data_IF_910594334011
#
_entry.id   IF_910594334011
#
_cell.length_a   1.000
_cell.length_b   1.000
_cell.length_c   1.000
_cell.angle_alpha   90.00
_cell.angle_beta   90.00
_cell.angle_gamma   90.00
#
_symmetry.space_group_name_H-M   'P 1'
#
loop_
_entity.id
_entity.type
_entity.pdbx_description
1 polymer ?
#
# COMPACT_ATOMS: atom_id res chain seq x y z
N UNK A 1 22.39 -0.25 0.92
CA UNK A 1 22.09 -1.30 0.44
C UNK A 1 21.13 -0.61 -0.90
N UNK A 2 21.00 -0.66 -2.35
CA UNK A 2 20.17 -0.01 -3.18
C UNK A 2 19.22 -0.94 -3.73
N UNK A 3 18.41 -1.03 -3.03
CA UNK A 3 16.66 -1.91 -3.71
C UNK A 3 16.58 -1.27 -4.90
N UNK A 4 15.87 -3.31 -6.26
CA UNK A 4 15.46 -2.03 -7.72
C UNK A 4 14.27 -1.26 -7.58
N UNK A 5 13.88 -0.85 -8.57
CA UNK A 5 12.74 0.28 -8.17
C UNK A 5 12.16 -0.23 -9.37
N UNK A 6 10.88 0.36 -9.47
CA UNK A 6 9.87 0.55 -10.22
C UNK A 6 9.59 1.81 -10.56
N UNK A 7 8.91 2.19 -11.83
CA UNK A 7 8.23 3.46 -12.24
C UNK A 7 6.52 3.16 -11.66
N UNK A 8 6.10 4.58 -11.10
CA UNK A 8 4.50 5.23 -10.89
C UNK A 8 4.79 6.55 -11.53
N UNK A 9 3.86 6.87 -12.49
CA UNK A 9 4.40 7.98 -13.16
C UNK A 9 5.96 8.27 -13.73
N UNK A 10 5.64 9.41 -12.98
CA UNK A 10 7.86 9.98 -13.33
C UNK A 10 8.40 9.58 -11.96
N UNK A 11 7.55 8.92 -11.22
CA UNK A 11 8.66 8.34 -9.97
C UNK A 11 9.11 6.81 -9.90
N UNK A 12 10.47 6.87 -9.24
CA UNK A 12 11.15 5.86 -8.85
C UNK A 12 10.56 4.92 -7.25
N UNK A 13 9.88 3.88 -7.35
CA UNK A 13 9.68 3.51 -6.06
C UNK A 13 10.30 2.03 -5.81
N UNK A 14 11.44 1.78 -4.64
CA UNK A 14 11.89 0.22 -4.01
C UNK A 14 11.03 -0.57 -4.59
N UNK A 15 10.70 -1.63 -5.12
CA UNK A 15 10.15 -3.00 -5.13
C UNK A 15 9.75 -3.56 -3.74
N UNK A 16 10.26 -3.24 -2.27
CA UNK A 16 10.15 -2.96 -1.63
C UNK A 16 9.36 -1.92 -0.43
N UNK A 17 8.27 -1.56 -0.06
CA UNK A 17 7.71 -0.22 0.24
C UNK A 17 7.07 -0.81 1.38
N UNK A 18 7.36 0.59 2.81
CA UNK A 18 6.94 0.20 4.05
C UNK A 18 5.35 0.32 4.01
N UNK A 19 4.46 -0.88 4.49
CA UNK A 19 3.00 -0.54 4.69
C UNK A 19 2.67 0.03 5.95
N UNK A 20 1.75 1.19 5.92
CA UNK A 20 1.75 2.05 7.23
C UNK A 20 0.36 1.30 8.13
N UNK A 21 -0.15 0.00 7.59
CA UNK A 21 -1.34 -0.32 8.88
C UNK A 21 -1.12 -0.61 9.72
N UNK A 22 0.16 -1.14 10.34
CA UNK A 22 1.06 -0.94 12.24
C UNK A 22 0.59 0.40 12.50
N UNK A 23 1.07 1.26 11.20
CA UNK A 23 1.05 2.49 12.30
C UNK A 23 0.02 3.15 12.46
N UNK A 24 -1.30 2.94 11.88
CA UNK A 24 -2.92 2.80 12.41
C UNK A 24 -3.20 2.42 13.14
N UNK A 25 -2.80 1.15 13.95
CA UNK A 25 -3.12 -0.08 14.65
C UNK A 25 -4.19 -0.76 14.03
N UNK A 26 -3.98 -1.57 12.67
CA UNK A 26 -5.03 -2.25 11.62
C UNK A 26 -3.71 -3.32 11.51
N UNK A 27 -4.12 -4.34 12.68
CA UNK A 27 -3.36 -5.61 12.80
C UNK A 27 -3.57 -6.69 11.99
N UNK A 28 -4.89 -6.76 11.88
CA UNK A 28 -5.84 -7.76 10.93
C UNK A 28 -5.26 -8.97 12.19
N UNK A 29 -5.47 -9.05 13.42
CA UNK A 29 -5.26 -10.26 13.89
C UNK A 29 -6.27 -10.07 15.01
N UNK A 30 -6.31 -9.25 16.13
CA UNK A 30 -7.59 -8.57 17.09
C UNK A 30 -7.39 -7.47 17.47
N UNK A 31 -8.59 -7.29 18.14
CA UNK A 31 -8.74 -5.74 18.70
C UNK A 31 -7.59 -5.63 20.00
N UNK A 32 -7.40 -6.32 20.85
CA UNK A 32 -5.96 -6.08 21.73
C UNK A 32 -4.57 -5.69 20.80
N UNK A 33 -4.34 -6.28 19.84
CA UNK A 33 -2.84 -6.02 19.32
C UNK A 33 -2.99 -4.98 18.06
N UNK A 34 -4.53 -4.59 17.59
CA UNK A 34 -4.35 -2.96 16.92
C UNK A 34 -4.35 -2.44 17.84
N UNK A 35 -4.50 -2.48 19.59
CA UNK A 35 -4.60 -1.42 20.57
C UNK A 35 -3.09 -1.51 21.14
N UNK A 36 -2.40 -2.63 20.56
CA UNK A 36 -0.80 -2.96 21.14
C UNK A 36 -0.19 -1.61 19.90
N UNK A 37 -0.25 -2.08 19.30
CA UNK A 37 -0.27 -1.00 17.29
C UNK A 37 -0.13 0.58 18.10
N UNK A 38 -1.43 0.86 18.39
CA UNK A 38 -1.83 1.95 18.65
C UNK A 38 -1.04 3.04 19.81
N UNK A 39 -0.51 2.13 20.80
CA UNK A 39 0.15 2.08 21.92
C UNK A 39 1.37 2.43 21.35
N UNK A 40 2.15 1.94 20.96
CA UNK A 40 3.23 1.53 20.30
C UNK A 40 4.08 2.77 19.41
N UNK A 41 2.96 2.73 18.04
CA UNK A 41 3.09 3.64 17.30
C UNK A 41 2.64 5.59 17.65
N UNK A 42 4.11 5.47 18.56
CA UNK A 42 3.72 7.53 18.33
C UNK A 42 3.93 8.05 17.30
N UNK A 43 4.58 9.64 16.75
CA UNK A 43 4.98 9.92 15.92
C UNK A 43 6.44 10.02 15.72
N UNK A 44 7.59 9.78 16.75
CA UNK A 44 8.24 9.67 17.03
C UNK A 44 9.00 7.78 16.51
N UNK A 45 8.31 7.35 16.61
CA UNK A 45 8.67 5.98 16.44
C UNK A 45 8.37 5.45 15.16
N UNK A 46 7.14 6.02 14.18
CA UNK A 46 7.11 6.09 13.02
C UNK A 46 7.74 6.72 12.16
N UNK A 47 8.63 7.95 12.58
CA UNK A 47 9.68 8.69 11.86
C UNK A 47 11.29 7.94 12.33
N UNK A 48 11.24 7.51 13.37
CA UNK A 48 12.30 6.39 13.38
C UNK A 48 12.41 5.18 12.24
N UNK A 49 11.17 4.25 12.29
CA UNK A 49 10.95 3.53 11.44
C UNK A 49 11.49 3.95 9.69
N UNK A 50 10.55 4.97 9.48
CA UNK A 50 10.81 6.13 8.08
C UNK A 50 12.44 6.12 7.85
N UNK A 51 13.12 6.32 8.95
CA UNK A 51 14.22 6.86 8.79
C UNK A 51 15.28 5.79 8.58
N UNK A 52 15.25 4.71 9.34
CA UNK A 52 15.56 3.23 9.20
C UNK A 52 15.81 2.85 7.71
N UNK A 53 14.18 2.74 7.52
CA UNK A 53 13.59 2.72 5.79
C UNK A 53 14.23 3.15 5.04
N UNK A 54 14.62 4.48 4.93
CA UNK A 54 15.89 5.44 4.19
C UNK A 54 17.12 4.95 3.99
N UNK A 55 17.67 4.33 5.25
CA UNK A 55 19.32 4.02 5.81
C UNK A 55 19.49 2.44 4.76
N UNK A 56 18.26 1.68 4.68
CA UNK A 56 18.42 0.20 4.48
C UNK A 56 18.23 0.39 2.94
N UNK A 57 17.80 1.69 2.21
CA UNK A 57 17.24 1.90 0.56
C UNK A 57 16.14 1.41 0.34
N UNK A 58 15.16 1.36 1.36
CA UNK A 58 13.47 1.66 1.08
C UNK A 58 13.09 3.25 0.61
N UNK A 59 12.43 3.68 -0.05
CA UNK A 59 12.37 5.60 -0.38
C UNK A 59 11.31 5.32 -0.70
N UNK A 60 9.76 4.62 -0.67
CA UNK A 60 8.25 4.72 -0.56
C UNK A 60 7.56 4.50 0.80
N UNK A 61 6.75 5.09 1.41
CA UNK A 61 5.77 4.37 2.48
C UNK A 61 4.73 4.50 1.56
N UNK A 62 3.64 3.31 2.22
CA UNK A 62 2.03 3.21 1.51
C UNK A 62 1.39 3.57 2.69
N UNK A 63 0.90 4.26 2.91
CA UNK A 63 -0.18 4.51 3.92
C UNK A 63 -1.27 5.54 3.89
N UNK A 64 -2.22 5.48 4.66
CA UNK A 64 -3.59 6.10 4.84
C UNK A 64 -3.26 7.29 4.99
N UNK A 65 -4.14 8.04 4.46
CA UNK A 65 -4.17 10.10 4.12
C UNK A 65 -5.46 10.33 5.22
N UNK A 66 -5.33 10.04 6.34
CA UNK A 66 -5.60 10.50 8.01
C UNK A 66 -4.71 11.82 8.07
N UNK A 67 -5.81 12.48 9.16
CA UNK A 67 -4.70 13.35 9.46
C UNK A 67 -3.55 13.28 10.42
N UNK A 68 -3.70 12.15 10.92
CA UNK A 68 -2.59 11.90 12.14
C UNK A 68 -1.45 11.71 11.62
N UNK A 69 -1.40 10.53 9.88
CA UNK A 69 -0.14 9.75 8.91
C UNK A 69 0.36 11.29 8.27
N UNK A 70 -0.74 11.97 7.90
CA UNK A 70 -0.24 13.33 7.06
C UNK A 70 0.20 13.93 7.37
N UNK A 71 0.08 14.23 9.11
CA UNK A 71 0.81 15.22 10.34
C UNK A 71 2.04 15.02 10.37
N UNK A 72 2.12 13.56 10.49
CA UNK A 72 3.74 12.74 11.15
C UNK A 72 4.45 12.77 9.74
N UNK A 73 4.27 12.13 8.38
CA UNK A 73 4.83 12.50 7.06
C UNK A 73 5.26 14.26 7.09
N UNK A 74 4.32 15.09 7.53
CA UNK A 74 4.69 16.38 7.02
C UNK A 74 5.88 16.96 8.15
N UNK A 75 6.07 16.20 9.59
CA UNK A 75 7.00 16.36 10.28
C UNK A 75 8.70 15.87 9.62
N UNK A 76 8.18 14.34 9.66
CA UNK A 76 9.21 14.13 8.96
C UNK A 76 10.22 14.34 7.79
N UNK A 77 8.99 15.34 7.00
CA UNK A 77 9.59 16.16 5.87
C UNK A 77 10.20 17.45 6.37
N UNK A 78 9.66 17.95 7.56
CA UNK A 78 10.70 19.07 8.12
C UNK A 78 11.68 18.85 8.69
N UNK A 79 11.68 17.41 9.16
CA UNK A 79 12.89 17.12 9.92
C UNK A 79 14.20 16.77 8.73
N UNK A 80 14.29 17.04 7.64
CA UNK A 80 14.89 16.55 6.59
C UNK A 80 14.76 15.06 5.78
N UNK A 81 14.08 14.54 6.31
CA UNK A 81 13.49 12.65 5.72
C UNK A 81 12.86 13.18 4.19
N UNK A 82 13.04 11.84 3.43
CA UNK A 82 13.08 12.24 1.81
C UNK A 82 12.04 11.17 1.73
N UNK A 83 11.23 10.39 2.53
CA UNK A 83 10.61 9.28 2.20
C UNK A 83 9.73 9.65 1.31
N UNK A 84 9.24 8.80 0.14
CA UNK A 84 8.20 9.16 -0.38
C UNK A 84 7.20 8.46 -0.11
N UNK A 85 5.76 9.34 -0.46
CA UNK A 85 4.23 8.99 -0.34
C UNK A 85 3.57 8.15 -1.10
N UNK A 86 2.71 7.14 -1.01
CA UNK A 86 1.55 6.66 -1.84
C UNK A 86 0.49 6.61 -1.26
N UNK A 87 -0.20 7.69 -1.15
CA UNK A 87 -1.33 7.86 -0.17
C UNK A 87 -2.93 7.29 -0.69
N UNK A 88 -3.30 6.60 0.66
CA UNK A 88 -4.49 5.94 0.62
C UNK A 88 -5.81 6.73 0.76
N UNK A 89 -6.71 6.83 -0.07
CA UNK A 89 -7.52 7.79 0.76
C UNK A 89 -9.02 7.44 1.74
N UNK A 90 -8.79 7.92 2.63
CA UNK A 90 -9.56 6.78 4.18
C UNK A 90 -10.73 6.73 2.93
N UNK A 91 -11.37 5.25 4.30
CA UNK A 91 -12.15 4.85 3.80
C UNK A 91 -13.88 5.61 3.44
N UNK A 92 -14.55 5.00 2.27
CA UNK A 92 -15.86 5.83 2.58
C UNK A 92 -16.85 6.84 3.21
N UNK A 93 -16.46 6.26 4.09
CA UNK A 93 -17.31 6.77 5.78
C UNK A 93 -16.50 7.94 6.98
N UNK A 94 -15.01 7.86 6.24
CA UNK A 94 -14.23 8.66 6.87
C UNK A 94 -14.17 10.14 6.19
N UNK A 95 -14.95 10.42 5.55
CA UNK A 95 -15.05 11.57 4.70
C UNK A 95 -16.83 11.86 3.48
N UNK A 96 -17.24 13.56 3.89
CA UNK A 96 -18.41 13.46 3.09
C UNK A 96 -18.00 13.63 1.60
N UNK A 97 -17.22 13.93 1.09
CA UNK A 97 -16.81 14.12 -0.16
C UNK A 97 -15.31 14.39 -0.45
N UNK A 98 -15.26 13.00 -1.84
CA UNK A 98 -13.98 12.55 -1.90
C UNK A 98 -13.26 13.52 -2.05
N UNK A 99 -13.59 14.28 -3.14
CA UNK A 99 -13.03 15.63 -4.26
C UNK A 99 -12.44 16.33 -2.91
N UNK A 100 -13.03 16.77 -1.81
CA UNK A 100 -12.35 17.77 -1.12
C UNK A 100 -11.60 16.94 -0.14
N UNK A 101 -11.18 15.89 0.37
CA UNK A 101 -10.55 14.61 0.60
C UNK A 101 -9.15 14.80 -0.34
N UNK A 102 -9.02 14.03 -1.82
CA UNK A 102 -8.44 14.28 -2.65
C UNK A 102 -7.59 15.74 -2.66
N UNK A 103 -8.29 16.64 -2.51
CA UNK A 103 -7.24 18.19 -2.55
C UNK A 103 -6.43 18.49 -0.95
N UNK A 104 -6.88 17.81 0.09
CA UNK A 104 -6.30 18.12 0.93
C UNK A 104 -5.24 17.15 1.13
N UNK A 105 -5.41 15.67 0.94
CA UNK A 105 -4.17 14.86 0.74
C UNK A 105 -3.11 15.35 -0.36
N UNK A 106 -3.42 16.84 -1.59
CA UNK A 106 -2.58 16.80 -2.41
C UNK A 106 -1.91 18.00 -1.76
N UNK A 107 -1.95 18.76 -0.43
CA UNK A 107 -1.59 19.92 0.09
C UNK A 107 -0.28 18.97 0.66
N UNK A 108 -0.22 17.83 1.06
CA UNK A 108 1.43 17.28 1.74
C UNK A 108 2.03 16.81 0.54
N UNK A 109 1.74 16.63 -1.02
CA UNK A 109 2.58 16.66 -1.88
C UNK A 109 3.04 14.97 -1.53
N UNK A 110 1.74 13.94 -1.64
CA UNK A 110 2.14 12.50 -2.04
C UNK A 110 3.08 12.19 -3.68
N UNK A 111 3.81 11.29 -4.02
CA UNK A 111 3.94 11.28 -5.28
C UNK A 111 2.59 10.25 -5.85
N UNK A 112 1.77 9.83 -5.34
CA UNK A 112 0.83 9.21 -5.80
C UNK A 112 -0.32 8.73 -5.01
N UNK A 113 -1.56 9.19 -5.64
CA UNK A 113 -2.84 9.10 -4.74
C UNK A 113 -3.73 7.58 -5.21
N UNK A 114 -4.12 6.60 -4.76
CA UNK A 114 -5.00 5.24 -4.81
C UNK A 114 -6.10 5.15 -4.12
N UNK A 115 -7.39 5.00 -4.76
CA UNK A 115 -8.33 4.97 -3.94
C UNK A 115 -8.60 3.70 -2.90
N UNK A 116 -9.31 3.41 -1.95
CA UNK A 116 -8.93 2.76 -0.82
C UNK A 116 -9.68 1.52 -1.47
N UNK A 117 -8.82 0.30 -1.40
CA UNK A 117 -9.50 -1.03 -1.83
C UNK A 117 -10.70 -1.53 -1.30
N UNK A 118 -11.51 -1.88 0.27
CA UNK A 118 -12.41 -2.14 0.70
C UNK A 118 -13.50 -0.96 0.01
N UNK A 119 -13.20 -0.14 0.02
CA UNK A 119 -14.66 1.00 -0.64
C UNK A 119 -14.23 0.80 -2.25
N UNK A 120 -13.74 0.65 -2.91
CA UNK A 120 -13.57 0.45 -4.37
C UNK A 120 -14.30 -0.81 -4.72
N UNK A 121 -14.33 -1.93 -3.29
CA UNK A 121 -14.96 -3.36 -3.65
C UNK A 121 -16.58 -2.93 -3.59
N UNK A 122 -16.77 -2.10 -2.17
CA UNK A 122 -18.36 -1.52 -2.07
C UNK A 122 -18.60 -1.02 -3.41
N UNK A 123 -17.89 -0.03 -3.64
CA UNK A 123 -18.49 0.63 -5.19
C UNK A 123 -18.90 -0.60 -6.19
N UNK A 124 -18.13 -1.80 -6.76
CA UNK A 124 -18.08 -2.54 -6.98
C UNK A 124 -19.20 -3.20 -7.13
N UNK A 125 -19.85 -3.76 -6.10
CA UNK A 125 -20.82 -4.56 -5.51
C UNK A 125 -22.08 -3.77 -5.39
N UNK A 126 -21.90 -2.29 -5.30
CA UNK A 126 -22.94 -1.47 -5.41
C UNK A 126 -23.56 -1.14 -7.38
N UNK A 127 -22.64 -1.30 -7.93
CA UNK A 127 -22.55 -1.14 -8.95
C UNK A 127 -22.28 -0.10 -9.83
N UNK A 128 -21.88 0.78 -8.93
CA UNK A 128 -21.31 2.21 -8.73
C UNK A 128 -19.90 2.57 -9.17
N UNK A 129 -18.78 1.62 -9.48
CA UNK A 129 -17.73 1.91 -10.04
C UNK A 129 -17.29 2.89 -10.68
N UNK A 130 -18.08 3.14 -11.83
CA UNK A 130 -18.43 4.54 -12.56
C UNK A 130 -17.61 5.53 -11.59
N UNK A 131 -18.09 5.57 -10.85
CA UNK A 131 -18.38 7.01 -9.95
C UNK A 131 -16.74 7.25 -9.66
N UNK A 132 -15.48 6.93 -9.65
CA UNK A 132 -14.23 6.53 -9.85
C UNK A 132 -14.13 7.82 -10.54
N UNK A 133 -14.34 7.83 -11.78
CA UNK A 133 -13.69 8.26 -13.00
C UNK A 133 -13.65 10.16 -12.34
N UNK A 134 -14.43 10.68 -12.18
CA UNK A 134 -13.58 11.90 -11.53
C UNK A 134 -13.07 12.33 -10.59
N UNK A 135 -12.98 10.88 -9.36
CA UNK A 135 -11.83 11.45 -8.36
C UNK A 135 -10.41 10.81 -9.19
N UNK A 136 -10.22 9.83 -10.38
CA UNK A 136 -9.22 9.52 -10.86
C UNK A 136 -8.89 10.77 -11.76
N UNK A 137 -9.40 11.50 -12.68
CA UNK A 137 -9.55 12.82 -12.78
C UNK A 137 -9.03 13.67 -12.57
N UNK A 138 -9.52 13.67 -11.11
CA UNK A 138 -8.83 14.82 -9.96
C UNK A 138 -7.41 14.84 -9.66
N UNK A 139 -7.35 13.24 -9.52
CA UNK A 139 -6.12 13.20 -9.04
C UNK A 139 -4.86 13.46 -10.21
N UNK A 140 -5.21 13.11 -10.98
CA UNK A 140 -4.25 13.17 -12.51
C UNK A 140 -4.38 15.10 -12.88
N UNK A 141 -5.20 15.25 -12.63
CA UNK A 141 -5.53 17.00 -12.95
C UNK A 141 -4.91 17.58 -11.69
N UNK A 142 -4.45 17.32 -10.94
CA UNK A 142 -3.23 17.97 -9.45
C UNK A 142 -2.32 17.36 -9.72
N UNK A 143 -1.42 16.95 -10.22
CA UNK A 143 -0.28 16.78 -10.78
C UNK A 143 0.33 15.14 -10.45
N UNK A 144 -0.73 14.04 -9.61
CA UNK A 144 -0.39 13.08 -9.21
C UNK A 144 -0.41 11.34 -9.50
N UNK A 145 -0.09 11.01 -9.52
CA UNK A 145 -0.36 9.61 -10.42
C UNK A 145 -1.87 8.87 -9.50
N UNK A 146 -2.97 8.71 -10.18
CA UNK A 146 -3.70 8.24 -9.83
C UNK A 146 -3.67 6.24 -9.52
N UNK A 147 -3.79 5.78 -8.97
CA UNK A 147 -4.36 4.92 -8.90
C UNK A 147 -5.47 3.90 -7.56
N UNK A 148 -5.84 2.60 -8.55
CA UNK A 148 -7.12 2.22 -7.17
C UNK A 148 -6.26 1.02 -6.51
N UNK A 149 -6.73 0.92 -5.32
CA UNK A 149 -6.93 -0.11 -4.22
C UNK A 149 -8.01 -1.17 -4.54
N UNK A 150 -8.21 -2.92 -4.52
CA UNK A 150 -8.75 -3.41 -3.96
C UNK A 150 -7.99 -5.01 -3.37
N UNK A 151 -8.84 -5.57 -2.52
CA UNK A 151 -9.01 -6.91 -2.39
C UNK A 151 -9.19 -8.08 -2.92
N UNK A 152 -10.29 -7.43 -4.27
CA UNK A 152 -10.75 -8.69 -5.07
C UNK A 152 -9.65 -8.74 -6.32
N UNK A 153 -9.36 -9.72 -6.81
CA UNK A 153 -7.87 -9.26 -8.36
C UNK A 153 -9.08 -9.22 -9.54
N UNK A 154 -10.42 -9.63 -9.47
CA UNK A 154 -11.17 -9.53 -10.66
C UNK A 154 -11.89 -8.04 -10.93
N UNK A 155 -11.88 -7.06 -9.87
CA UNK A 155 -12.08 -5.59 -10.06
C UNK A 155 -10.76 -5.03 -10.88
N UNK A 156 -9.97 -5.16 -10.29
CA UNK A 156 -8.86 -4.58 -11.16
C UNK A 156 -8.38 -5.45 -12.38
N UNK A 157 -8.77 -6.49 -13.00
CA UNK A 157 -8.63 -6.91 -14.08
C UNK A 157 -9.81 -6.14 -15.45
N UNK A 158 -10.76 -6.28 -14.50
CA UNK A 158 -12.45 -4.97 -15.07
C UNK A 158 -11.75 -3.71 -15.52
N UNK A 159 -11.60 -2.89 -14.30
CA UNK A 159 -10.79 -1.64 -14.76
C UNK A 159 -9.65 -1.50 -15.48
N UNK A 160 -8.86 -2.39 -15.22
CA UNK A 160 -7.81 -2.74 -16.48
C UNK A 160 -8.01 -2.43 -17.86
N UNK A 161 -9.25 -3.26 -18.03
CA UNK A 161 -9.86 -3.67 -19.37
C UNK A 161 -11.04 -2.82 -19.56
N UNK A 162 -11.82 -2.46 -19.03
CA UNK A 162 -12.53 -1.01 -19.07
C UNK A 162 -11.65 0.63 -19.20
N UNK A 163 -10.23 0.37 -19.10
CA UNK A 163 -9.30 1.43 -19.55
C UNK A 163 -9.91 2.92 -18.53
N UNK A 164 -9.81 2.40 -17.35
CA UNK A 164 -9.69 3.25 -16.32
C UNK A 164 -8.25 4.23 -16.13
N UNK A 165 -8.58 4.99 -16.39
CA UNK A 165 -7.16 5.97 -15.91
C UNK A 165 -6.40 5.58 -15.08
N UNK A 166 -5.46 5.27 -14.48
CA UNK A 166 -5.23 4.68 -13.37
C UNK A 166 -3.41 4.59 -14.10
N UNK A 167 -2.10 5.12 -13.44
CA UNK A 167 -0.95 5.34 -13.76
C UNK A 167 -0.38 3.45 -12.83
N UNK A 168 -1.13 3.07 -11.82
CA UNK A 168 -0.85 1.60 -11.24
C UNK A 168 -1.92 0.94 -10.54
N UNK A 169 -2.09 0.10 -9.71
CA UNK A 169 -2.89 -0.52 -9.03
C UNK A 169 -2.19 -1.00 -7.61
N UNK A 170 -3.36 -1.60 -7.00
CA UNK A 170 -2.86 -2.00 -5.78
C UNK A 170 -3.65 -3.03 -4.95
N UNK A 171 -3.02 -4.20 -4.96
CA UNK A 171 -3.79 -5.45 -4.98
C UNK A 171 -3.72 -6.34 -3.93
N UNK A 172 -4.39 -6.79 -3.17
CA UNK A 172 -4.06 -7.82 -2.27
C UNK A 172 -3.71 -9.04 -2.58
N UNK A 173 -2.76 -9.99 -2.01
CA UNK A 173 -2.46 -11.20 -2.59
C UNK A 173 -3.70 -12.39 -1.83
N UNK A 174 -4.21 -11.64 -0.86
CA UNK A 174 -5.01 -12.36 -0.04
C UNK A 174 -6.81 -11.47 -0.03
N UNK A 175 -7.97 -12.08 -0.14
CA UNK A 175 -8.92 -11.77 0.19
C UNK A 175 -10.04 -11.92 1.82
N UNK A 176 -8.87 -11.15 2.24
CA UNK A 176 -9.13 -11.51 3.81
C UNK A 176 -10.51 -10.76 4.54
N UNK A 177 -11.25 -9.79 3.66
CA UNK A 177 -12.47 -9.04 4.06
C UNK A 177 -13.49 -10.11 3.44
N UNK A 178 -13.43 -10.84 2.83
CA UNK A 178 -14.82 -11.70 2.24
C UNK A 178 -14.62 -13.36 2.56
N UNK A 179 -13.29 -13.31 3.07
CA UNK A 179 -12.90 -14.64 4.53
C UNK A 179 -12.41 -14.46 5.64
N UNK A 180 -13.30 -13.59 6.12
CA UNK A 180 -13.22 -13.26 7.66
C UNK A 180 -11.81 -13.24 8.37
N UNK A 181 -10.62 -12.78 7.68
CA UNK A 181 -9.26 -12.54 8.29
C UNK A 181 -8.66 -14.04 7.92
N UNK A 182 -9.16 -14.62 7.33
CA UNK A 182 -8.58 -16.14 6.17
C UNK A 182 -7.93 -16.09 5.05
N UNK A 183 -6.62 -16.15 5.37
CA UNK A 183 -5.17 -16.31 4.12
C UNK A 183 -5.58 -17.31 3.19
N UNK A 184 -6.56 -17.72 2.56
CA UNK A 184 -6.11 -18.52 1.52
C UNK A 184 -5.55 -18.40 0.24
N UNK A 185 -4.67 -19.99 0.17
CA UNK A 185 -3.95 -19.80 -0.95
C UNK A 185 -4.71 -20.34 -2.20
N UNK A 186 -5.95 -20.23 -2.80
CA UNK A 186 -6.88 -19.99 -3.70
C UNK A 186 -6.99 -18.69 -3.95
N UNK A 187 -7.03 -17.56 -3.28
CA UNK A 187 -7.40 -16.43 -3.36
C UNK A 187 -5.83 -15.84 -3.70
N UNK A 188 -4.64 -15.97 -3.22
CA UNK A 188 -3.26 -15.78 -3.61
C UNK A 188 -2.72 -16.35 -4.90
N UNK A 189 -3.37 -17.32 -5.60
CA UNK A 189 -3.03 -18.03 -7.01
C UNK A 189 -4.00 -17.04 -7.57
N UNK A 190 -5.54 -16.57 -7.40
CA UNK A 190 -5.94 -16.10 -8.14
C UNK A 190 -5.73 -14.61 -8.22
N UNK A 191 -5.50 -13.96 -7.53
CA UNK A 191 -4.58 -12.61 -7.38
C UNK A 191 -3.32 -12.29 -7.70
N UNK A 192 -2.62 -13.55 -7.81
CA UNK A 192 -1.54 -13.55 -8.83
C UNK A 192 -1.42 -13.40 -10.47
N UNK A 193 -2.25 -14.85 -10.71
CA UNK A 193 -2.67 -14.48 -12.52
C UNK A 193 -3.46 -13.86 -12.58
N UNK A 194 -4.38 -12.77 -12.07
CA UNK A 194 -4.62 -11.78 -12.88
C UNK A 194 -3.70 -10.39 -12.45
N UNK A 195 -2.63 -10.31 -11.79
CA UNK A 195 -1.61 -9.00 -11.95
C UNK A 195 -0.98 -9.46 -13.09
N UNK A 196 -0.56 -10.86 -13.50
CA UNK A 196 0.09 -11.20 -14.70
C UNK A 196 -0.81 -10.75 -15.70
N UNK A 197 -2.11 -10.38 -15.67
CA UNK A 197 -2.55 -10.38 -16.90
C UNK A 197 -2.57 -8.63 -17.30
N UNK A 198 -2.59 -8.19 -16.04
CA UNK A 198 -2.30 -6.70 -16.32
C UNK A 198 -1.60 -5.86 -16.46
N UNK A 199 -0.71 -5.26 -17.11
CA UNK A 199 0.24 -4.23 -17.90
C UNK A 199 0.78 -3.06 -17.36
N UNK A 200 -0.16 -2.66 -16.75
CA UNK A 200 0.58 -1.67 -15.67
C UNK A 200 1.14 -2.26 -14.05
N UNK A 201 1.86 -1.12 -13.67
CA UNK A 201 2.98 -1.53 -12.13
C UNK A 201 1.67 -2.20 -11.09
N UNK A 202 1.83 -3.01 -10.41
CA UNK A 202 0.61 -3.35 -9.13
C UNK A 202 1.69 -3.03 -8.12
N UNK A 203 1.24 -2.55 -6.69
CA UNK A 203 1.72 -2.74 -5.63
C UNK A 203 0.85 -4.24 -4.58
N UNK A 204 1.73 -5.21 -4.79
CA UNK A 204 1.49 -5.97 -3.79
C UNK A 204 1.04 -5.82 -2.58
N UNK A 205 -0.33 -6.05 -1.67
CA UNK A 205 -0.18 -5.93 -0.20
C UNK A 205 -0.40 -7.66 0.13
N UNK A 206 -0.75 -7.49 1.51
CA UNK A 206 -0.98 -8.74 2.23
C UNK A 206 0.00 -10.10 1.94
N UNK A 207 1.55 -9.75 1.34
CA UNK A 207 2.38 -10.71 1.05
C UNK A 207 2.71 -11.94 2.02
N UNK A 208 2.54 -11.11 3.30
CA UNK A 208 3.14 -12.07 4.54
C UNK A 208 1.63 -12.54 5.10
N UNK A 209 0.38 -12.63 4.88
CA UNK A 209 -0.44 -12.39 5.71
C UNK A 209 -0.57 -11.89 6.86
N UNK A 210 -0.45 -11.11 7.11
CA UNK A 210 -0.52 -10.48 8.33
C UNK A 210 0.70 -11.24 9.28
N UNK A 211 1.50 -11.26 8.81
CA UNK A 211 2.54 -12.37 10.00
C UNK A 211 2.49 -13.97 10.24
N UNK A 212 1.26 -14.23 9.42
CA UNK A 212 0.75 -15.70 9.45
C UNK A 212 1.69 -16.60 8.62
N UNK A 213 2.89 -15.89 7.96
CA UNK A 213 3.66 -16.72 7.00
C UNK A 213 5.14 -16.28 7.10
N UNK A 214 5.80 -17.44 7.09
CA UNK A 214 7.53 -16.83 7.21
C UNK A 214 7.80 -15.87 6.10
N UNK A 215 8.58 -15.03 6.59
CA UNK A 215 9.29 -13.86 5.44
C UNK A 215 9.74 -14.48 4.45
N UNK A 216 10.70 -15.19 4.66
CA UNK A 216 11.64 -15.37 3.13
C UNK A 216 10.83 -16.29 2.23
N UNK A 217 10.43 -17.18 2.71
CA UNK A 217 9.41 -18.14 1.61
C UNK A 217 8.68 -17.37 0.92
N UNK A 218 7.48 -16.49 1.82
CA UNK A 218 6.40 -15.64 1.21
C UNK A 218 7.17 -14.62 0.49
N UNK A 219 8.25 -13.58 0.84
CA UNK A 219 8.45 -13.10 -0.59
C UNK A 219 9.22 -13.65 -1.74
N UNK A 220 10.24 -15.07 -1.32
CA UNK A 220 10.74 -15.61 -2.63
C UNK A 220 9.10 -15.91 -3.80
N UNK A 221 7.97 -16.21 -3.13
CA UNK A 221 7.15 -16.90 -3.71
C UNK A 221 6.32 -15.47 -4.82
N UNK A 222 6.19 -14.23 -3.51
CA UNK A 222 6.28 -13.29 -4.40
C UNK A 222 6.86 -12.89 -5.32
N UNK A 223 8.49 -12.46 -5.50
CA UNK A 223 8.85 -12.00 -5.92
C UNK A 223 8.91 -13.07 -7.54
N UNK A 224 8.92 -14.20 -7.57
CA UNK A 224 8.92 -15.16 -7.97
C UNK A 224 7.64 -15.34 -9.31
N UNK A 225 6.71 -14.81 -8.86
CA UNK A 225 5.21 -14.44 -9.48
C UNK A 225 4.88 -13.36 -10.34
N UNK A 226 5.29 -12.12 -9.20
CA UNK A 226 4.32 -10.72 -9.44
C UNK A 226 5.83 -10.06 -10.75
N UNK A 227 5.27 -9.25 -11.70
CA UNK A 227 6.19 -8.54 -12.18
C UNK A 227 7.33 -7.92 -11.89
N UNK A 228 8.29 -7.74 -13.17
CA UNK A 228 9.30 -7.05 -12.51
C UNK A 228 9.25 -5.27 -12.29
N UNK A 229 8.45 -5.01 -12.93
CA UNK A 229 7.48 -3.56 -12.74
C UNK A 229 6.35 -3.47 -11.90
N UNK A 230 6.55 -4.31 -10.44
CA UNK A 230 5.38 -4.36 -9.48
C UNK A 230 6.28 -4.62 -8.35
N UNK A 231 5.83 -4.01 -7.68
CA UNK A 231 6.18 -3.60 -6.34
C UNK A 231 5.62 -4.29 -5.04
N UNK A 232 6.09 -4.43 -3.68
CA UNK A 232 5.14 -4.89 -2.54
C UNK A 232 5.26 -4.00 -1.55
N UNK A 233 4.07 -3.59 -0.82
CA UNK A 233 3.75 -2.98 -0.10
C UNK A 233 3.75 -3.91 1.86
N UNK A 234 4.74 -3.59 2.66
CA UNK A 234 4.60 -4.82 3.54
C UNK A 234 4.55 -3.78 5.18
N UNK A 235 3.92 -4.24 5.73
CA UNK A 235 3.89 -3.66 7.24
C UNK A 235 4.83 -4.22 8.27
N UNK A 236 5.37 -3.13 8.98
CA UNK A 236 6.29 -4.08 9.54
C UNK A 236 6.18 -3.70 11.01
N UNK A 237 6.24 -4.28 11.80
CA UNK A 237 5.67 -3.97 13.52
C UNK A 237 6.98 -4.00 14.34
N UNK A 238 7.76 -3.16 14.62
CA UNK A 238 8.95 -3.28 15.43
C UNK A 238 9.39 -3.51 16.47
N UNK A 239 8.20 -3.37 17.50
CA UNK A 239 8.19 -3.59 19.08
C UNK A 239 8.34 -5.24 18.99
N UNK A 240 8.00 -5.72 18.35
CA UNK A 240 8.17 -7.77 18.68
C UNK A 240 9.44 -7.66 17.49
N UNK A 241 10.11 -7.27 16.85
CA UNK A 241 11.12 -7.57 15.85
C UNK A 241 11.92 -6.15 15.75
N UNK A 242 12.60 -5.68 16.51
CA UNK A 242 13.69 -3.93 16.72
C UNK A 242 14.03 -4.23 14.91
N UNK A 243 14.88 -5.53 14.64
CA UNK A 243 15.13 -5.19 13.21
C UNK A 243 14.67 -5.10 12.12
N UNK A 244 12.98 -5.52 12.04
CA UNK A 244 12.27 -6.17 10.83
C UNK A 244 12.64 -5.28 9.57
N UNK A 245 12.78 -3.86 9.49
CA UNK A 245 13.16 -3.43 8.53
C UNK A 245 14.54 -3.92 7.99
N UNK A 246 15.46 -3.64 8.14
CA UNK A 246 16.79 -4.20 7.84
C UNK A 246 17.06 -5.57 7.45
N UNK A 247 16.07 -6.51 8.13
CA UNK A 247 15.98 -7.67 7.96
C UNK A 247 15.07 -8.06 6.79
N UNK A 248 14.41 -7.72 6.11
CA UNK A 248 13.35 -7.26 5.24
C UNK A 248 14.35 -7.66 4.23
N UNK A 249 14.85 -6.19 4.32
CA UNK A 249 15.33 -5.40 3.19
C UNK A 249 16.51 -6.67 2.77
N UNK A 250 17.51 -7.17 3.66
CA UNK A 250 18.31 -8.23 3.48
C UNK A 250 17.87 -9.59 3.01
N UNK A 251 16.48 -9.73 3.45
CA UNK A 251 16.31 -10.73 2.58
C UNK A 251 15.28 -10.85 1.34
N UNK A 252 15.13 -9.82 0.70
CA UNK A 252 14.24 -9.56 -0.21
C UNK A 252 15.97 -9.22 -1.25
N UNK A 253 16.83 -8.68 -0.53
CA UNK A 253 18.44 -8.40 -1.38
C UNK A 253 18.63 -9.55 -2.03
N UNK A 254 18.55 -10.42 -1.27
CA UNK A 254 19.07 -11.63 -1.89
C UNK A 254 18.61 -12.79 -2.38
N UNK A 255 16.97 -12.73 -2.79
CA UNK A 255 16.46 -12.96 -3.35
C UNK A 255 16.34 -12.37 -5.26
N UNK A 256 17.23 -11.17 -5.51
CA UNK A 256 16.82 -10.31 -6.80
C UNK A 256 17.64 -10.16 -7.15
#
# INVERSE_FOLDING_TARGET
MKLPTIAIGSHRVSRLIIGGNPYSGISHHSPAKSKEMEDYYTADQIMADLREAEQCGINTVLARADRHIMRVLNEYRNAGGKIQWIAQTAKGNEYTDLAAHIRLIARYQPIAIYHHGGTTDQLYDDGKLDTLHDALKLIRDLGFSPGIGTHEPHIMKQCYHEGYDVDFYVCALYNHTRHREMYLNADRDAAIAAIQAVHLPVISIKVLAAGRSEPLPAFRFALEHIKPIDAMAVGMYTKDHPDQISDNVTMITRLI
#
